data_IF_828816924399
#
_entry.id   IF_828816924399
#
_cell.length_a   1.000
_cell.length_b   1.000
_cell.length_c   1.000
_cell.angle_alpha   90.00
_cell.angle_beta   90.00
_cell.angle_gamma   90.00
#
_symmetry.space_group_name_H-M   'P 1'
#
loop_
_entity.id
_entity.type
_entity.pdbx_description
1 polymer ?
#
# COMPACT_ATOMS: atom_id res chain seq x y z
N UNK A 1 -19.91 10.62 9.20
CA UNK A 1 -19.47 9.79 8.53
C UNK A 1 -18.68 8.89 8.80
N UNK A 2 -18.75 7.85 9.50
CA UNK A 2 -17.87 6.63 10.10
C UNK A 2 -16.95 6.11 8.87
N UNK A 3 -15.29 6.39 9.55
CA UNK A 3 -14.30 6.04 8.35
C UNK A 3 -14.55 4.75 8.58
N UNK A 4 -15.17 3.81 7.53
CA UNK A 4 -15.74 2.36 7.38
C UNK A 4 -14.30 1.82 7.54
N UNK A 5 -14.02 1.01 8.50
CA UNK A 5 -12.98 0.26 8.92
C UNK A 5 -12.26 -0.54 7.68
N UNK A 6 -11.49 -0.13 6.99
CA UNK A 6 -11.03 -0.79 5.67
C UNK A 6 -11.11 -2.21 6.00
N UNK A 7 -12.39 -2.81 5.76
CA UNK A 7 -12.25 -4.37 6.58
C UNK A 7 -11.64 -5.40 5.68
N UNK A 8 -10.29 -5.55 5.69
CA UNK A 8 -9.21 -6.19 5.33
C UNK A 8 -9.27 -7.63 5.45
N UNK A 9 -10.54 -8.04 6.28
CA UNK A 9 -10.82 -9.37 6.66
C UNK A 9 -11.74 -9.87 5.68
N UNK A 10 -12.80 -9.14 5.14
CA UNK A 10 -13.01 -10.14 3.70
C UNK A 10 -12.77 -9.19 2.68
N UNK A 11 -11.09 -9.27 2.21
CA UNK A 11 -10.74 -9.34 1.15
C UNK A 11 -11.23 -10.20 0.17
N UNK A 12 -12.41 -9.95 -0.87
CA UNK A 12 -13.04 -10.68 -1.49
C UNK A 12 -11.75 -10.98 -2.68
N UNK A 13 -12.50 -12.52 -3.44
CA UNK A 13 -11.46 -13.13 -4.20
C UNK A 13 -11.06 -12.13 -5.36
N UNK A 14 -12.08 -11.36 -5.97
CA UNK A 14 -11.61 -10.41 -6.84
C UNK A 14 -10.69 -9.47 -6.37
N UNK A 15 -11.11 -8.65 -5.17
CA UNK A 15 -10.28 -7.59 -5.09
C UNK A 15 -8.52 -8.74 -4.57
N UNK A 16 -8.36 -9.75 -4.56
CA UNK A 16 -7.26 -10.50 -4.10
C UNK A 16 -6.44 -10.73 -5.81
N UNK A 17 -7.28 -10.89 -7.04
CA UNK A 17 -7.00 -10.59 -7.97
C UNK A 17 -6.72 -9.49 -8.74
N UNK A 18 -7.14 -8.75 -8.56
CA UNK A 18 -6.47 -6.77 -8.75
C UNK A 18 -5.20 -6.96 -7.94
N UNK A 19 -5.34 -6.85 -6.56
CA UNK A 19 -3.91 -7.20 -6.50
C UNK A 19 -2.67 -7.56 -7.54
N UNK A 20 -2.63 -9.08 -7.36
CA UNK A 20 -2.18 -9.92 -7.82
C UNK A 20 -1.69 -9.78 -9.37
N UNK A 21 -2.63 -8.88 -9.84
CA UNK A 21 -2.61 -8.50 -10.89
C UNK A 21 -1.61 -7.40 -11.72
N UNK A 22 -2.06 -6.61 -10.68
CA UNK A 22 -0.85 -5.39 -10.15
C UNK A 22 0.52 -4.97 -9.16
N UNK A 23 0.18 -6.51 -8.49
CA UNK A 23 1.24 -5.90 -7.58
C UNK A 23 2.08 -5.72 -9.09
N UNK A 24 3.26 -5.29 -8.25
CA UNK A 24 4.48 -4.67 -8.75
C UNK A 24 5.49 -4.05 -7.67
N UNK A 25 6.73 -5.30 -7.81
CA UNK A 25 8.01 -4.52 -6.98
C UNK A 25 8.44 -2.80 -7.32
N UNK A 26 8.65 -2.32 -6.48
CA UNK A 26 8.96 -1.15 -6.56
C UNK A 26 9.65 -0.39 -5.36
N UNK A 27 10.96 0.52 -6.24
CA UNK A 27 12.09 0.96 -5.32
C UNK A 27 11.65 1.86 -4.81
N UNK A 28 12.40 2.44 -3.47
CA UNK A 28 11.92 3.54 -2.28
C UNK A 28 12.05 4.94 -3.59
N UNK A 29 12.70 5.22 -4.39
CA UNK A 29 12.63 6.41 -5.60
C UNK A 29 11.48 6.21 -6.18
N UNK A 30 11.28 4.80 -6.50
CA UNK A 30 10.07 5.15 -7.48
C UNK A 30 8.39 5.43 -6.84
N UNK A 31 8.36 4.77 -5.47
CA UNK A 31 7.83 5.13 -4.85
C UNK A 31 7.55 7.05 -4.11
N UNK A 32 8.65 7.13 -3.87
CA UNK A 32 8.93 8.60 -3.58
C UNK A 32 8.26 9.42 -4.87
N UNK A 33 8.86 9.28 -5.56
CA UNK A 33 7.87 9.59 -7.22
C UNK A 33 6.25 9.47 -7.66
N UNK A 34 5.97 8.36 -6.84
CA UNK A 34 4.38 8.07 -6.98
C UNK A 34 3.79 8.89 -5.81
N UNK A 35 4.53 8.92 -4.60
CA UNK A 35 3.68 9.69 -3.64
C UNK A 35 3.96 11.49 -3.85
N UNK A 36 5.19 11.53 -5.01
CA UNK A 36 5.19 13.17 -5.49
C UNK A 36 3.87 13.25 -6.20
N UNK A 37 3.55 12.34 -7.80
CA UNK A 37 2.66 12.53 -8.07
C UNK A 37 1.48 12.71 -7.58
N UNK A 38 0.89 11.47 -6.31
CA UNK A 38 -0.37 11.83 -5.72
C UNK A 38 -0.66 12.67 -4.76
N UNK A 39 -0.14 13.01 -3.70
CA UNK A 39 0.55 13.67 -3.13
C UNK A 39 1.05 15.09 -3.45
N UNK A 40 0.46 16.00 -4.57
CA UNK A 40 1.01 17.32 -5.26
C UNK A 40 1.16 18.83 -4.80
N UNK A 41 -0.06 18.43 -3.15
CA UNK A 41 0.11 19.80 -2.46
C UNK A 41 1.16 19.44 -1.47
N UNK A 42 1.15 20.34 -1.08
CA UNK A 42 2.16 20.25 0.62
C UNK A 42 1.45 20.09 1.93
N UNK A 43 0.08 20.40 1.81
CA UNK A 43 -0.71 20.62 2.81
C UNK A 43 -1.06 18.96 2.97
N UNK A 44 -1.43 18.30 1.99
CA UNK A 44 -2.03 16.79 1.96
C UNK A 44 -1.17 16.31 3.32
N UNK A 45 -2.04 16.13 4.43
CA UNK A 45 -2.02 15.67 5.55
C UNK A 45 -1.47 14.06 5.69
N UNK A 46 -1.48 13.58 4.40
CA UNK A 46 -0.97 11.96 4.12
C UNK A 46 0.56 12.23 3.61
N UNK A 47 0.90 13.41 2.94
CA UNK A 47 2.16 12.99 2.47
C UNK A 47 3.29 13.12 3.24
N UNK A 48 3.10 13.72 4.41
CA UNK A 48 4.40 13.74 5.41
C UNK A 48 4.61 12.24 6.45
N UNK A 49 3.30 11.52 5.69
CA UNK A 49 3.01 9.74 6.40
C UNK A 49 3.90 9.05 6.00
N UNK A 50 3.27 9.31 4.38
CA UNK A 50 3.48 8.12 3.45
C UNK A 50 5.39 8.56 2.85
N UNK A 51 5.63 9.58 2.66
CA UNK A 51 7.30 9.87 3.07
C UNK A 51 8.32 9.37 4.38
N UNK A 52 7.66 9.64 5.75
CA UNK A 52 7.95 8.77 7.03
C UNK A 52 8.10 7.57 6.10
N UNK A 53 6.91 6.86 6.15
CA UNK A 53 6.86 5.62 6.25
C UNK A 53 7.97 4.94 5.40
N UNK A 54 8.61 5.50 4.22
CA UNK A 54 9.66 5.03 3.29
C UNK A 54 10.86 5.43 3.97
N UNK A 55 10.92 6.54 4.25
CA UNK A 55 12.02 6.80 5.16
C UNK A 55 12.24 6.11 5.95
N UNK A 56 11.81 5.67 6.80
CA UNK A 56 12.08 4.77 8.14
C UNK A 56 12.11 3.33 7.55
N UNK A 57 12.22 2.84 6.55
CA UNK A 57 12.68 1.81 5.87
C UNK A 57 13.37 1.36 4.66
N UNK A 58 15.01 2.55 5.03
CA UNK A 58 15.90 2.77 3.69
C UNK A 58 16.26 1.51 3.29
N UNK A 59 16.01 0.98 2.24
CA UNK A 59 16.98 -0.15 1.35
C UNK A 59 15.55 -1.55 1.33
N UNK A 60 14.79 -1.43 1.85
CA UNK A 60 13.34 -2.41 1.97
C UNK A 60 13.02 -2.64 0.13
N UNK A 61 12.58 -3.78 0.35
CA UNK A 61 11.86 -3.88 -1.02
C UNK A 61 10.38 -3.76 -0.77
N UNK A 62 9.92 -2.60 -1.59
CA UNK A 62 8.43 -2.51 -1.33
C UNK A 62 7.64 -2.91 -2.25
N UNK A 63 6.32 -3.48 -2.16
CA UNK A 63 5.42 -3.92 -3.57
C UNK A 63 4.26 -3.30 -3.19
N UNK A 64 4.26 -2.26 -4.32
CA UNK A 64 2.79 -1.78 -4.48
C UNK A 64 1.72 -2.25 -5.75
N UNK A 65 0.50 -2.10 -4.89
CA UNK A 65 -0.48 -2.97 -5.79
C UNK A 65 -1.42 -1.77 -5.74
N UNK A 66 -2.34 -2.20 -6.86
CA UNK A 66 -3.40 -1.44 -6.44
C UNK A 66 -4.76 -2.14 -6.94
N UNK A 67 -6.03 -1.90 -5.69
CA UNK A 67 -6.81 -2.72 -5.47
C UNK A 67 -8.21 -2.23 -6.54
N UNK A 68 -9.36 -2.77 -6.78
CA UNK A 68 -10.30 -3.00 -7.95
C UNK A 68 -10.93 -1.63 -7.88
N UNK A 69 -11.00 -1.04 -6.66
CA UNK A 69 -11.78 0.28 -6.05
C UNK A 69 -10.57 1.22 -5.78
N UNK A 70 -9.73 1.28 -6.50
CA UNK A 70 -8.40 2.22 -6.81
C UNK A 70 -8.09 2.10 -5.37
N UNK A 71 -7.93 1.66 -4.40
CA UNK A 71 -7.15 1.40 -3.30
C UNK A 71 -5.35 1.53 -3.38
N UNK A 72 -4.45 2.02 -3.11
CA UNK A 72 -2.99 2.00 -3.56
C UNK A 72 -3.11 0.90 -1.76
N UNK A 73 -1.78 0.02 -2.58
CA UNK A 73 -1.25 -0.90 -1.03
C UNK A 73 0.10 -0.84 -1.82
N UNK A 74 1.14 -0.34 -0.32
CA UNK A 74 2.27 -0.25 -0.14
C UNK A 74 2.59 -1.05 0.92
N UNK A 75 3.54 -2.56 0.37
CA UNK A 75 4.04 -3.30 1.23
C UNK A 75 5.18 -3.60 0.96
N UNK A 76 6.54 -3.69 2.71
CA UNK A 76 7.88 -3.92 2.76
C UNK A 76 7.71 -5.40 3.29
N UNK A 77 7.98 -5.97 2.23
CA UNK A 77 8.26 -7.68 2.75
C UNK A 77 9.31 -7.81 3.48
N UNK A 78 10.75 -6.81 3.77
CA UNK A 78 11.43 -7.11 4.58
C UNK A 78 11.63 -7.16 6.14
N UNK A 79 10.61 -6.00 6.60
CA UNK A 79 9.74 -5.87 7.64
C UNK A 79 8.19 -6.09 8.08
N UNK A 80 7.91 -7.05 7.15
CA UNK A 80 6.61 -6.88 7.35
C UNK A 80 5.48 -6.02 8.01
N UNK A 81 5.48 -5.09 6.93
CA UNK A 81 4.65 -3.61 7.05
C UNK A 81 4.17 -3.00 5.92
N UNK A 82 3.35 -2.90 6.14
CA UNK A 82 2.72 -2.07 5.32
C UNK A 82 1.85 -0.89 5.59
N UNK A 83 1.24 -0.18 4.35
CA UNK A 83 0.28 1.23 4.80
C UNK A 83 -1.24 0.80 3.29
N UNK A 84 -1.99 0.99 3.36
CA UNK A 84 -3.19 1.24 2.36
C UNK A 84 -3.30 2.62 2.31
N UNK A 85 -3.75 3.30 1.05
CA UNK A 85 -4.05 5.06 1.12
C UNK A 85 -5.22 4.97 -0.04
N UNK A 86 -5.88 5.83 -0.01
CA UNK A 86 -6.53 6.27 -1.10
C UNK A 86 -6.89 7.87 -1.38
N UNK A 87 -6.11 8.22 -2.47
CA UNK A 87 -6.07 9.33 -2.96
C UNK A 87 -7.38 10.40 -2.46
N UNK A 88 -7.18 11.19 -1.37
CA UNK A 88 -8.42 12.14 -1.15
C UNK A 88 -9.01 12.01 -0.43
N UNK A 89 -8.89 10.61 0.06
CA UNK A 89 -10.18 9.64 0.91
C UNK A 89 -9.35 9.68 2.40
N UNK A 90 -8.32 8.69 2.25
CA UNK A 90 -7.71 8.31 3.45
C UNK A 90 -6.50 7.45 3.32
N UNK A 91 -5.68 7.67 4.34
CA UNK A 91 -4.42 6.01 4.52
C UNK A 91 -4.07 5.64 6.03
N UNK A 92 -4.09 4.08 6.38
CA UNK A 92 -3.96 3.75 7.13
C UNK A 92 -2.83 2.59 7.29
N UNK A 93 -2.31 2.03 8.56
CA UNK A 93 -1.29 0.91 8.54
C UNK A 93 -2.38 -0.04 7.93
N UNK A 94 -1.66 -1.40 7.70
CA UNK A 94 -2.17 -2.45 6.77
C UNK A 94 -2.33 -3.61 7.82
N UNK A 95 -3.02 -3.75 7.81
CA UNK A 95 -3.38 -4.92 9.00
C UNK A 95 -2.99 -6.33 8.77
N UNK A 96 -2.75 -7.25 10.27
CA UNK A 96 -2.23 -8.34 9.30
C UNK A 96 -2.57 -9.14 8.59
N UNK A 97 -4.02 -9.25 8.13
CA UNK A 97 -4.40 -10.25 7.36
C UNK A 97 -4.51 -9.85 6.12
N UNK A 98 -3.66 -7.81 5.82
CA UNK A 98 -3.60 -7.51 4.64
C UNK A 98 -2.52 -7.72 4.16
N UNK A 99 -1.13 -8.43 5.59
CA UNK A 99 0.42 -8.32 5.53
C UNK A 99 0.64 -9.92 4.58
N UNK A 100 -0.59 -10.52 5.18
CA UNK A 100 -0.28 -11.76 5.32
C UNK A 100 -0.88 -12.16 3.67
N UNK A 101 -1.89 -11.42 3.38
CA UNK A 101 -2.34 -11.52 1.63
C UNK A 101 -1.33 -10.91 0.89
N UNK A 102 -0.63 -10.25 1.16
CA UNK A 102 0.12 -9.46 0.14
C UNK A 102 1.76 -10.24 0.28
N UNK A 103 2.01 -11.10 1.19
CA UNK A 103 3.21 -12.08 1.39
C UNK A 103 2.82 -13.26 0.58
N UNK A 104 1.37 -13.68 1.08
CA UNK A 104 1.10 -14.93 -0.29
C UNK A 104 1.05 -14.47 -1.54
N UNK A 105 0.73 -13.65 -1.80
CA UNK A 105 0.76 -13.16 -3.09
C UNK A 105 1.64 -13.37 -4.14
N UNK A 106 3.00 -12.53 -3.03
CA UNK A 106 4.29 -12.16 -3.88
C UNK A 106 5.44 -13.60 -3.53
N UNK A 107 4.79 -14.38 -2.16
CA UNK A 107 5.77 -15.88 -2.16
C UNK A 107 5.05 -17.01 -3.89
N UNK A 108 3.58 -16.30 -3.87
CA UNK A 108 3.04 -17.53 -4.85
C UNK A 108 3.18 -17.15 -6.30
N UNK A 109 4.35 -15.83 -6.56
CA UNK A 109 4.74 -15.07 -7.85
C UNK A 109 5.93 -15.95 -8.36
N UNK A 110 6.37 -16.89 -7.29
CA UNK A 110 7.72 -17.43 -7.53
C UNK A 110 7.74 -18.41 -7.91
#
# INVERSE_FOLDING_TARGET
MPFEKFDLENLDKERRKAVAKSIRTMTVEELKALGNEIFRYADDPWREKFFRFIAENPGATFHHAVMSDGVNIVYCRDQDKGMWFLPGSGMGPLQATGRKMMSEIIRGKR
#
